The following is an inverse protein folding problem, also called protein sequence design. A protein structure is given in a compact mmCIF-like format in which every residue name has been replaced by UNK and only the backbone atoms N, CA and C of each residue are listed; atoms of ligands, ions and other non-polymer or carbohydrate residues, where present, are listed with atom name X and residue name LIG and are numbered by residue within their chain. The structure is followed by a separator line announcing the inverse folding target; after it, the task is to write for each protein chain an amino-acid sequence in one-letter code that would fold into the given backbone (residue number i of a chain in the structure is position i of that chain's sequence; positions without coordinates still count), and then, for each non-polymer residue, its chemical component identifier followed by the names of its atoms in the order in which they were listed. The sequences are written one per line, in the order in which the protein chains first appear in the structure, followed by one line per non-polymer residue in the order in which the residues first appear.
data_IF_978221824588
#
_entry.id   IF_978221824588
#
_cell.length_a   1.000
_cell.length_b   1.000
_cell.length_c   1.000
_cell.angle_alpha   90.00
_cell.angle_beta   90.00
_cell.angle_gamma   90.00
#
_symmetry.space_group_name_H-M   'P 1'
#
loop_
_entity.id
_entity.type
_entity.pdbx_description
1 polymer ?
#
# COMPACT_ATOMS: atom_id res chain seq x y z
N UNK A 1 19.27 26.52 16.22
CA UNK A 1 19.10 26.10 15.25
C UNK A 1 18.28 26.54 13.46
N UNK A 2 18.65 26.97 12.77
CA UNK A 2 17.77 28.11 11.72
C UNK A 2 17.75 26.96 10.63
N UNK A 3 16.22 26.87 10.18
CA UNK A 3 15.56 25.55 9.56
C UNK A 3 16.21 26.10 8.12
N UNK A 4 17.24 25.08 7.49
CA UNK A 4 17.45 25.37 6.18
C UNK A 4 16.08 25.48 5.05
N UNK A 5 16.18 26.39 4.04
CA UNK A 5 14.82 26.87 3.27
C UNK A 5 15.08 25.50 2.31
N UNK A 6 13.93 24.95 1.79
CA UNK A 6 14.02 24.06 1.05
C UNK A 6 14.73 24.58 -0.37
N UNK A 7 15.27 23.78 -1.10
CA UNK A 7 15.67 23.97 -2.62
C UNK A 7 14.29 24.15 -3.51
N UNK A 8 14.54 24.17 -4.50
CA UNK A 8 13.71 24.38 -5.96
C UNK A 8 13.14 22.96 -5.98
N UNK A 9 13.78 21.65 -6.04
CA UNK A 9 12.89 20.59 -6.42
C UNK A 9 12.46 20.02 -5.32
N UNK A 10 12.40 20.25 -3.91
CA UNK A 10 11.60 20.34 -2.91
C UNK A 10 10.49 21.18 -2.45
N UNK A 11 10.81 22.45 -3.15
CA UNK A 11 9.59 23.41 -3.04
C UNK A 11 8.48 22.97 -4.06
N UNK A 12 8.62 22.61 -5.44
CA UNK A 12 8.29 22.00 -6.52
C UNK A 12 7.20 20.74 -6.29
N UNK A 13 8.01 19.84 -5.52
CA UNK A 13 7.66 18.46 -4.56
C UNK A 13 6.07 18.95 -3.94
N UNK A 14 6.98 19.86 -3.13
CA UNK A 14 5.73 20.20 -1.80
C UNK A 14 4.57 20.45 -2.05
N UNK A 15 4.39 21.46 -3.31
CA UNK A 15 3.50 22.07 -4.42
C UNK A 15 2.58 20.64 -5.03
N UNK A 16 3.29 20.05 -5.72
CA UNK A 16 2.44 18.49 -6.18
C UNK A 16 2.07 17.64 -4.99
N UNK A 17 2.61 17.04 -4.06
CA UNK A 17 2.34 16.79 -2.92
C UNK A 17 1.02 17.27 -2.06
N UNK A 18 0.83 18.80 -2.09
CA UNK A 18 0.10 19.10 -1.54
C UNK A 18 -1.19 19.04 -2.21
N UNK A 19 -1.56 19.09 -3.00
CA UNK A 19 -2.48 19.18 -4.45
C UNK A 19 -3.05 17.91 -4.39
N UNK A 20 -2.07 16.49 -4.31
CA UNK A 20 -2.10 15.34 -4.55
C UNK A 20 -3.30 14.70 -3.11
N UNK A 21 -2.60 15.32 -2.05
CA UNK A 21 -3.15 15.22 -0.97
C UNK A 21 -4.34 15.55 -0.97
N UNK A 22 -4.75 16.89 -1.19
CA UNK A 22 -6.10 17.63 -0.88
C UNK A 22 -7.10 17.17 -1.86
N UNK A 23 -6.89 16.18 -3.03
CA UNK A 23 -7.26 15.80 -4.06
C UNK A 23 -7.68 14.38 -3.52
N UNK A 24 -7.22 13.73 -2.77
CA UNK A 24 -7.36 12.51 -1.68
C UNK A 24 -8.12 12.68 -0.64
N UNK A 25 -8.30 13.72 -0.03
CA UNK A 25 -8.28 13.52 1.22
C UNK A 25 -10.17 14.38 0.60
N UNK A 26 -10.49 15.02 -0.47
CA UNK A 26 -11.67 15.41 -0.89
C UNK A 26 -12.74 14.52 -1.54
N UNK A 27 -12.84 13.55 -0.27
CA UNK A 27 -14.08 12.40 -0.74
C UNK A 27 -15.27 13.13 -0.29
N UNK A 28 -16.27 13.76 -1.05
CA UNK A 28 -17.68 13.74 -0.67
C UNK A 28 -18.32 13.14 0.11
N UNK A 29 -17.93 12.43 1.11
CA UNK A 29 -18.31 11.38 1.87
C UNK A 29 -18.47 11.87 3.45
N UNK A 30 -17.31 12.87 3.43
CA UNK A 30 -16.46 13.39 4.85
C UNK A 30 -16.48 14.51 4.81
N UNK A 31 -17.85 15.96 4.06
CA UNK A 31 -17.54 16.90 3.97
C UNK A 31 -19.16 17.47 4.31
N UNK A 32 -19.07 18.34 5.86
CA UNK A 32 -20.61 18.53 6.09
C UNK A 32 -20.03 19.74 5.91
N UNK A 33 -20.30 20.98 5.19
CA UNK A 33 -20.81 22.82 5.40
C UNK A 33 -19.33 23.48 4.88
N UNK A 34 -18.48 22.86 4.29
CA UNK A 34 -17.49 23.08 4.02
C UNK A 34 -16.13 22.56 4.96
N UNK A 35 -16.49 21.86 6.24
CA UNK A 35 -15.45 21.11 7.53
C UNK A 35 -15.43 19.60 6.82
N UNK A 36 -14.17 18.79 7.01
CA UNK A 36 -13.77 18.06 6.56
C UNK A 36 -13.83 17.30 7.99
N UNK A 37 -14.07 15.83 8.38
CA UNK A 37 -14.15 15.76 9.46
C UNK A 37 -12.79 14.40 9.55
N UNK A 38 -12.26 14.73 10.55
CA UNK A 38 -11.40 13.44 10.65
C UNK A 38 -11.50 12.19 11.28
N UNK A 39 -11.98 11.16 10.66
CA UNK A 39 -12.86 10.04 11.28
C UNK A 39 -11.95 9.00 12.00
N UNK A 40 -10.35 9.61 12.56
CA UNK A 40 -9.65 8.65 13.47
C UNK A 40 -8.96 7.38 12.51
N UNK A 41 -9.30 7.34 11.54
CA UNK A 41 -8.09 7.26 10.21
C UNK A 41 -6.70 7.85 10.13
N UNK A 42 -5.76 7.14 10.41
CA UNK A 42 -4.36 7.66 9.87
C UNK A 42 -3.93 8.43 9.23
N UNK A 43 -4.59 8.09 7.56
CA UNK A 43 -4.07 8.85 6.27
C UNK A 43 -5.12 9.94 6.57
N UNK A 44 -6.37 10.10 7.10
CA UNK A 44 -6.96 11.29 7.11
C UNK A 44 -6.39 12.17 8.30
N UNK A 45 -6.00 11.79 9.26
CA UNK A 45 -5.22 12.63 10.37
C UNK A 45 -4.12 13.16 10.11
N UNK A 46 -3.38 12.50 8.83
CA UNK A 46 -1.91 13.25 8.74
C UNK A 46 -2.53 13.69 7.40
N UNK A 47 -3.12 13.10 6.38
CA UNK A 47 -3.80 14.68 5.13
C UNK A 47 -4.13 15.91 5.40
N UNK A 48 -5.14 16.11 6.65
CA UNK A 48 -5.80 17.29 7.47
C UNK A 48 -4.68 17.85 8.27
N UNK A 49 -3.32 16.78 8.94
CA UNK A 49 -2.09 17.97 9.59
C UNK A 49 -1.38 18.69 8.91
N UNK A 50 -0.93 17.90 7.26
CA UNK A 50 -0.26 18.43 6.23
C UNK A 50 -0.44 19.71 5.91
N UNK A 51 -2.22 19.57 5.29
CA UNK A 51 -2.71 20.82 4.81
C UNK A 51 -3.02 21.79 5.85
N UNK A 52 -3.26 21.41 6.71
CA UNK A 52 -3.00 22.94 8.26
C UNK A 52 -1.41 23.24 7.74
N UNK A 53 -0.60 22.77 7.91
CA UNK A 53 0.74 23.36 7.67
C UNK A 53 0.66 24.62 6.50
N UNK A 54 0.27 23.84 5.93
CA UNK A 54 0.43 25.02 4.53
C UNK A 54 -0.75 26.11 4.11
N UNK A 55 -1.87 25.80 4.77
CA UNK A 55 -2.66 27.33 5.41
C UNK A 55 -3.72 26.42 4.11
N UNK A 56 -3.73 25.46 3.43
CA UNK A 56 -4.98 24.78 2.57
C UNK A 56 -5.91 24.60 3.74
N UNK A 57 -5.64 23.97 5.35
CA UNK A 57 -6.75 23.80 5.59
C UNK A 57 -6.97 24.58 7.14
N UNK A 58 -8.07 24.31 7.77
CA UNK A 58 -7.74 25.50 9.44
C UNK A 58 -7.96 24.42 10.18
N UNK A 59 -7.48 24.53 11.44
CA UNK A 59 -7.77 23.51 12.02
C UNK A 59 -8.81 24.21 12.96
N UNK A 60 -10.12 23.68 13.03
CA UNK A 60 -11.14 24.44 14.21
C UNK A 60 -10.73 24.38 15.46
N UNK A 61 -11.92 24.47 16.41
CA UNK A 61 -11.57 24.67 18.04
C UNK A 61 -11.52 22.86 18.60
N UNK A 62 -12.43 22.28 17.66
CA UNK A 62 -12.10 20.67 17.85
C UNK A 62 -10.94 19.74 17.04
N UNK A 63 -10.26 19.48 17.49
CA UNK A 63 -8.82 18.82 16.58
C UNK A 63 -9.11 18.12 15.70
N UNK A 64 -10.61 17.46 15.91
CA UNK A 64 -10.76 16.02 14.69
C UNK A 64 -11.31 16.89 13.58
N UNK A 65 -11.84 18.50 13.62
CA UNK A 65 -12.43 19.38 12.36
C UNK A 65 -11.29 20.07 12.11
N UNK A 66 -11.36 19.98 10.45
CA UNK A 66 -10.82 21.15 9.52
C UNK A 66 -11.77 22.00 8.79
N UNK A 67 -11.59 23.08 8.62
CA UNK A 67 -12.34 23.84 7.67
C UNK A 67 -11.47 23.94 6.43
N UNK A 68 -12.26 23.94 5.32
CA UNK A 68 -11.26 24.11 3.75
C UNK A 68 -11.15 25.73 4.03
N UNK A 69 -10.04 26.08 4.16
CA UNK A 69 -9.53 27.58 3.26
C UNK A 69 -9.00 27.67 2.22
N UNK A 70 -8.74 26.62 1.79
CA UNK A 70 -8.57 26.70 0.30
C UNK A 70 -9.11 25.50 -0.89
N UNK A 71 -9.97 25.62 -1.72
CA UNK A 71 -10.88 24.70 -2.37
C UNK A 71 -9.38 23.97 -3.21
N UNK A 72 -9.71 22.45 -3.15
CA UNK A 72 -9.14 21.45 -3.79
C UNK A 72 -8.43 21.85 -5.13
N UNK A 73 -9.12 22.98 -6.45
CA UNK A 73 -9.05 23.28 -7.67
C UNK A 73 -7.76 24.59 -7.38
N UNK A 74 -7.65 25.31 -6.46
CA UNK A 74 -6.67 26.20 -6.20
C UNK A 74 -5.92 25.86 -5.22
N UNK A 75 -5.63 25.11 -5.07
CA UNK A 75 -4.55 24.62 -3.82
C UNK A 75 -3.15 24.69 -4.62
N UNK A 76 -3.29 24.21 -6.25
CA UNK A 76 -1.72 24.61 -7.05
C UNK A 76 -1.48 25.85 -7.08
N UNK A 77 -2.37 27.09 -7.27
CA UNK A 77 -2.26 28.34 -7.09
C UNK A 77 -1.65 28.91 -5.80
N UNK A 78 -2.60 28.45 -5.07
CA UNK A 78 -1.84 29.28 -3.26
C UNK A 78 -0.39 28.66 -3.15
N UNK A 79 -0.49 27.40 -3.47
CA UNK A 79 0.71 26.89 -3.10
C UNK A 79 2.00 27.78 -4.13
N UNK A 80 1.57 27.76 -5.34
CA UNK A 80 2.69 28.66 -5.84
C UNK A 80 3.12 29.95 -5.28
N UNK A 81 1.73 30.91 -4.65
CA UNK A 81 2.13 32.12 -3.67
C UNK A 81 2.49 32.19 -2.67
N UNK A 82 2.37 30.76 -1.89
CA UNK A 82 3.17 30.72 -0.72
C UNK A 82 4.43 31.11 -0.39
N UNK A 83 5.06 32.08 -0.11
CA UNK A 83 6.45 33.03 0.10
C UNK A 83 7.83 31.50 0.74
N UNK A 84 7.31 31.05 1.93
CA UNK A 84 7.82 29.84 2.18
C UNK A 84 6.98 28.48 3.18
N UNK A 85 7.49 27.30 2.68
CA UNK A 85 6.84 26.66 3.00
C UNK A 85 8.33 25.53 3.81
N UNK A 86 7.86 25.33 4.99
CA UNK A 86 8.58 25.13 6.42
C UNK A 86 9.31 23.74 5.71
N UNK A 87 9.93 23.34 6.48
CA UNK A 87 10.74 21.99 6.20
C UNK A 87 9.79 20.86 6.95
N UNK A 88 9.35 21.14 8.22
CA UNK A 88 8.26 20.45 8.73
C UNK A 88 6.96 20.32 7.75
N UNK A 89 6.39 21.26 7.33
CA UNK A 89 5.20 21.11 6.64
C UNK A 89 5.53 20.37 5.30
N UNK A 90 6.69 19.85 4.55
CA UNK A 90 7.11 19.28 3.34
C UNK A 90 7.47 17.76 4.46
N UNK A 91 8.23 17.88 5.09
CA UNK A 91 8.05 16.10 6.03
C UNK A 91 6.42 15.93 5.61
N UNK A 92 5.89 16.40 6.45
CA UNK A 92 4.62 16.13 6.60
C UNK A 92 4.11 15.87 5.67
N UNK A 93 3.95 16.69 4.51
CA UNK A 93 3.49 16.77 3.22
C UNK A 93 4.13 14.99 2.82
N UNK A 94 5.05 14.66 2.52
CA UNK A 94 5.60 13.90 2.34
C UNK A 94 5.54 12.89 3.14
N UNK A 95 5.41 12.57 4.29
CA UNK A 95 4.67 11.53 5.07
C UNK A 95 3.06 11.22 4.84
N UNK A 96 2.14 12.44 4.50
CA UNK A 96 1.09 12.08 4.21
C UNK A 96 0.77 11.76 2.75
N UNK A 97 1.80 12.04 1.55
CA UNK A 97 1.18 11.30 0.66
C UNK A 97 2.07 9.92 0.54
N UNK A 98 2.89 9.66 0.87
CA UNK A 98 2.95 8.06 1.46
C UNK A 98 1.82 7.32 2.12
N UNK A 99 1.50 7.84 3.28
CA UNK A 99 0.45 6.77 3.86
C UNK A 99 -0.90 6.73 3.09
N UNK A 100 -1.13 8.04 2.84
CA UNK A 100 -2.17 8.04 1.47
C UNK A 100 -2.17 6.99 0.04
N UNK A 101 -0.95 6.94 -0.16
CA UNK A 101 -0.99 6.28 -1.79
C UNK A 101 0.28 4.68 -1.86
N UNK A 102 0.04 4.33 -0.90
CA UNK A 102 0.78 2.95 -0.62
C UNK A 102 -0.01 2.29 0.45
N UNK A 103 -0.27 3.10 1.61
CA UNK A 103 -1.03 1.85 2.74
C UNK A 103 -2.62 1.96 2.28
N UNK A 104 -3.37 3.02 2.52
CA UNK A 104 -5.29 3.29 1.79
C UNK A 104 -5.10 3.40 0.39
N UNK A 105 -5.10 2.02 -0.25
CA UNK A 105 -5.75 1.88 -1.72
C UNK A 105 -4.76 2.64 -2.81
N UNK A 106 -3.70 2.89 -2.63
CA UNK A 106 -3.18 4.12 -3.59
C UNK A 106 -1.85 3.34 -4.36
N UNK A 107 -2.20 4.00 -5.51
CA UNK A 107 -1.92 3.26 -6.94
C UNK A 107 0.28 3.19 -6.79
N UNK A 108 0.67 3.46 -5.39
CA UNK A 108 2.26 3.53 -5.33
C UNK A 108 2.47 2.11 -4.67
N UNK A 109 3.53 1.28 -4.68
CA UNK A 109 3.74 0.16 -4.07
C UNK A 109 5.12 0.79 -2.96
N UNK A 110 4.92 -0.20 -2.23
CA UNK A 110 5.80 -0.18 -0.75
C UNK A 110 7.20 -0.38 -0.94
N UNK A 111 6.99 -1.56 -2.37
CA UNK A 111 8.51 -2.00 -2.06
C UNK A 111 9.69 -1.60 -2.46
N UNK A 112 10.67 -2.33 -2.57
CA UNK A 112 12.12 -2.08 -2.83
C UNK A 112 12.42 -2.33 -4.21
N UNK A 113 11.93 -3.31 -4.89
CA UNK A 113 11.64 -3.65 -6.15
C UNK A 113 11.30 -2.79 -7.31
N UNK A 114 12.05 -2.51 -8.38
CA UNK A 114 11.40 -1.47 -9.48
C UNK A 114 9.49 -1.85 -9.65
N UNK A 115 9.08 -0.59 -9.93
CA UNK A 115 7.58 -0.28 -9.71
C UNK A 115 6.79 0.64 -11.17
N UNK A 116 6.57 0.40 -11.39
CA UNK A 116 5.47 1.00 -12.46
C UNK A 116 4.31 1.93 -12.18
N UNK A 117 4.38 3.18 -12.65
CA UNK A 117 3.70 3.86 -11.36
C UNK A 117 2.67 4.41 -12.50
N UNK A 118 1.34 4.77 -12.28
CA UNK A 118 0.06 5.51 -13.12
C UNK A 118 0.45 6.65 -13.08
N UNK A 119 0.04 7.15 -14.54
CA UNK A 119 0.18 8.28 -15.10
C UNK A 119 -0.28 10.04 -14.44
N UNK A 120 -1.37 9.75 -13.51
CA UNK A 120 -1.68 10.05 -12.73
C UNK A 120 -0.65 10.80 -11.47
N UNK A 121 0.10 10.18 -11.17
CA UNK A 121 1.33 10.20 -10.20
C UNK A 121 2.72 10.25 -10.75
N UNK A 122 2.94 10.35 -12.00
CA UNK A 122 4.43 10.18 -12.43
C UNK A 122 5.07 11.44 -11.94
N UNK A 123 4.33 12.59 -12.41
CA UNK A 123 5.17 14.12 -11.91
C UNK A 123 5.47 14.12 -10.81
N UNK A 124 5.03 13.50 -9.99
CA UNK A 124 5.40 13.70 -7.99
C UNK A 124 6.52 12.47 -8.23
N UNK A 125 6.68 11.45 -8.74
CA UNK A 125 7.77 10.49 -8.98
C UNK A 125 8.75 11.15 -9.78
N UNK A 126 8.75 11.73 -10.58
CA UNK A 126 9.76 12.43 -11.43
C UNK A 126 10.52 13.62 -10.25
N UNK A 127 9.67 14.29 -9.41
CA UNK A 127 10.08 15.17 -9.03
C UNK A 127 11.36 14.69 -7.61
N UNK A 128 10.28 13.51 -6.71
CA UNK A 128 10.98 12.47 -6.06
C UNK A 128 12.52 11.81 -6.18
N UNK A 129 12.15 11.74 -7.71
CA UNK A 129 13.81 11.83 -7.92
C UNK A 129 14.70 12.58 -8.25
N UNK A 130 14.08 13.74 -8.30
CA UNK A 130 15.03 14.95 -8.22
C UNK A 130 15.07 15.61 -7.22
N UNK A 131 14.54 15.03 -6.08
CA UNK A 131 14.94 15.22 -4.58
C UNK A 131 15.89 13.75 -3.95
N UNK A 132 15.85 12.98 -4.51
CA UNK A 132 17.32 12.11 -4.16
C UNK A 132 16.08 10.62 -3.58
N UNK A 133 14.57 10.90 -3.25
CA UNK A 133 13.75 9.57 -2.71
C UNK A 133 13.11 9.11 -3.06
N UNK A 134 13.27 8.94 -4.79
CA UNK A 134 13.27 7.45 -5.57
C UNK A 134 14.42 7.71 -6.63
N UNK A 135 14.44 6.98 -7.58
CA UNK A 135 15.12 6.79 -8.49
C UNK A 135 14.94 6.03 -10.06
N UNK A 136 14.69 6.66 -11.14
CA UNK A 136 14.57 6.16 -11.93
C UNK A 136 15.44 4.93 -12.61
N UNK A 137 14.85 4.07 -13.27
CA UNK A 137 15.53 2.80 -13.51
C UNK A 137 14.80 2.53 -15.03
N UNK A 138 15.50 1.31 -15.66
CA UNK A 138 14.86 0.63 -16.84
C UNK A 138 13.79 -0.14 -16.02
N UNK A 139 12.45 0.56 -16.80
CA UNK A 139 11.00 0.19 -16.40
C UNK A 139 10.37 0.42 -16.01
N UNK A 140 10.48 1.63 -14.87
CA UNK A 140 10.51 2.53 -14.00
C UNK A 140 10.44 2.63 -12.85
N UNK A 141 10.71 2.84 -11.49
CA UNK A 141 10.77 3.62 -10.01
C UNK A 141 11.32 3.01 -9.10
N UNK A 142 12.05 3.24 -8.83
CA UNK A 142 12.22 2.24 -7.23
C UNK A 142 12.91 3.35 -6.35
N UNK A 143 12.55 3.05 -4.88
CA UNK A 143 12.60 3.79 -3.65
C UNK A 143 14.22 3.54 -2.92
N UNK A 144 14.79 4.89 -2.90
CA UNK A 144 16.02 5.00 -1.91
C UNK A 144 16.12 5.22 -0.46
N UNK A 145 17.42 5.04 0.08
CA UNK A 145 17.58 4.52 1.43
C UNK A 145 16.75 6.29 2.36
N UNK A 146 16.88 7.21 0.99
CA UNK A 146 16.60 8.96 1.75
C UNK A 146 14.57 8.54 1.88
N UNK A 147 13.96 7.83 1.69
CA UNK A 147 12.66 7.00 1.72
C UNK A 147 12.38 6.53 3.34
N UNK A 148 13.47 6.36 3.47
CA UNK A 148 13.21 5.14 4.65
C UNK A 148 12.76 5.91 5.66
N UNK A 149 13.08 6.55 6.32
CA UNK A 149 12.90 7.58 7.22
C UNK A 149 10.77 7.17 7.85
N UNK A 150 10.87 7.72 6.44
CA UNK A 150 9.65 8.09 6.29
C UNK A 150 8.49 6.52 6.28
N UNK A 151 8.87 5.65 5.14
CA UNK A 151 8.31 4.29 4.82
C UNK A 151 8.53 3.60 6.26
N UNK A 152 9.33 3.79 7.11
CA UNK A 152 9.64 3.27 8.52
C UNK A 152 8.37 3.73 9.52
N UNK A 153 8.24 5.36 9.52
CA UNK A 153 7.42 5.62 10.21
C UNK A 153 5.55 5.36 9.84
N UNK A 154 5.61 4.53 9.04
CA UNK A 154 3.83 4.02 8.50
C UNK A 154 4.19 2.68 8.51
N UNK A 155 5.36 1.71 9.05
CA UNK A 155 5.28 0.72 8.99
C UNK A 155 5.49 -0.08 7.85
N UNK A 156 5.53 0.87 6.91
CA UNK A 156 5.46 0.14 5.24
C UNK A 156 7.04 -0.64 5.08
N UNK A 157 7.96 -0.23 5.76
CA UNK A 157 9.31 -0.92 5.69
C UNK A 157 9.46 -0.94 7.39
N UNK A 158 10.35 -1.99 8.18
CA UNK A 158 11.16 -2.33 8.94
C UNK A 158 12.17 -1.59 9.55
N UNK A 159 13.02 -1.44 10.05
CA UNK A 159 13.63 -1.03 11.13
C UNK A 159 15.10 -1.18 10.16
N UNK A 160 14.91 -2.30 9.23
CA UNK A 160 16.15 -2.85 8.58
C UNK A 160 16.00 -2.54 7.23
N UNK A 161 14.98 -1.57 6.69
CA UNK A 161 14.31 -1.37 5.54
C UNK A 161 13.80 -2.42 4.79
N UNK A 162 12.80 -3.30 5.21
CA UNK A 162 12.75 -4.79 4.62
C UNK A 162 11.32 -4.10 4.56
N UNK A 163 10.64 -4.36 3.22
CA UNK A 163 9.02 -3.90 3.10
C UNK A 163 8.52 -5.30 3.51
N UNK A 164 7.45 -4.80 4.63
CA UNK A 164 6.63 -6.07 4.99
C UNK A 164 5.61 -6.54 3.83
N UNK A 165 5.22 -5.71 3.43
CA UNK A 165 4.00 -6.60 1.89
C UNK A 165 5.04 -7.40 1.40
N UNK A 166 6.73 -7.21 0.91
CA UNK A 166 7.20 -7.91 0.27
C UNK A 166 7.28 -9.10 1.55
N UNK A 167 7.68 -8.82 2.28
CA UNK A 167 7.80 -10.14 3.02
C UNK A 167 6.48 -11.14 3.37
N UNK A 168 5.74 -10.54 3.32
CA UNK A 168 4.37 -11.24 2.94
C UNK A 168 3.97 -12.09 1.95
N UNK A 169 4.56 -11.67 0.81
CA UNK A 169 4.78 -12.21 -0.63
C UNK A 169 5.37 -13.21 -1.23
N UNK A 170 6.58 -12.60 -0.21
CA UNK A 170 7.99 -14.12 -0.02
C UNK A 170 7.13 -15.42 0.42
N UNK A 171 6.66 -15.11 1.52
CA UNK A 171 6.32 -16.29 2.73
C UNK A 171 5.22 -16.85 1.82
N UNK A 172 4.35 -16.15 1.08
CA UNK A 172 3.76 -16.63 0.41
C UNK A 172 3.52 -17.22 -0.87
N UNK A 173 4.61 -16.87 -1.64
CA UNK A 173 5.46 -17.59 -2.66
C UNK A 173 6.17 -18.85 -2.35
N UNK A 174 6.83 -19.21 -1.35
CA UNK A 174 7.33 -19.48 -0.64
C UNK A 174 6.94 -21.35 -0.20
N UNK A 175 5.37 -20.80 0.82
CA UNK A 175 4.27 -21.17 1.00
C UNK A 175 3.87 -22.21 -0.35
N UNK A 176 3.39 -21.79 -1.29
CA UNK A 176 2.50 -22.11 -2.40
C UNK A 176 3.66 -23.10 -3.20
N UNK A 177 4.79 -22.96 -3.42
CA UNK A 177 6.08 -23.86 -3.45
C UNK A 177 6.00 -25.36 -3.01
N UNK A 178 6.16 -25.18 -1.52
CA UNK A 178 6.01 -25.97 -0.36
C UNK A 178 4.88 -26.78 -0.99
N UNK A 179 3.76 -26.14 -0.92
CA UNK A 179 2.89 -27.11 -1.22
C UNK A 179 2.74 -27.82 -2.50
N UNK A 180 3.23 -27.18 -3.54
CA UNK A 180 3.11 -27.85 -4.88
C UNK A 180 3.81 -28.80 -4.68
N UNK A 181 4.79 -28.90 -4.01
CA UNK A 181 6.14 -30.32 -3.76
C UNK A 181 5.81 -31.09 -3.37
N UNK A 182 4.84 -30.79 -1.76
CA UNK A 182 4.12 -31.93 -1.23
C UNK A 182 2.77 -32.08 -1.44
N UNK A 183 2.00 -31.86 -2.13
CA UNK A 183 0.68 -32.10 -2.72
C UNK A 183 1.14 -33.95 -2.89
N UNK A 184 -0.07 -34.62 -2.36
CA UNK A 184 -0.35 -36.29 -2.94
C UNK A 184 -0.88 -36.29 -4.12
N UNK A 185 -0.65 -37.33 -4.93
CA UNK A 185 -0.45 -37.94 -5.57
C UNK A 185 -2.22 -38.26 -6.11
N UNK A 186 -3.07 -38.24 -5.06
CA UNK A 186 -4.58 -38.51 -4.90
C UNK A 186 -5.40 -36.76 -5.42
N UNK A 187 -4.60 -35.77 -4.44
CA UNK A 187 -5.14 -34.57 -4.17
C UNK A 187 -4.60 -33.92 -5.74
N UNK A 188 -3.63 -34.52 -6.32
CA UNK A 188 -3.00 -33.71 -7.54
C UNK A 188 -4.11 -34.16 -9.00
N UNK A 189 -4.49 -35.20 -8.92
CA UNK A 189 -5.14 -35.85 -9.50
C UNK A 189 -6.83 -35.09 -9.82
N UNK A 190 -7.55 -34.83 -8.89
CA UNK A 190 -8.13 -34.11 -8.50
C UNK A 190 -8.24 -32.79 -8.68
N UNK A 191 -7.35 -31.96 -8.62
CA UNK A 191 -7.33 -30.66 -8.78
C UNK A 191 -6.90 -30.48 -10.48
N UNK A 192 -6.14 -31.81 -11.13
CA UNK A 192 -6.45 -31.45 -12.27
C UNK A 192 -7.58 -31.36 -13.49
N UNK A 193 -8.65 -32.75 -12.74
CA UNK A 193 -9.79 -32.86 -13.24
C UNK A 193 -10.32 -31.70 -13.04
N UNK A 194 -10.55 -30.78 -11.97
CA UNK A 194 -11.26 -29.50 -11.55
C UNK A 194 -10.58 -28.55 -12.12
N UNK A 195 -9.48 -28.45 -12.42
CA UNK A 195 -9.03 -27.60 -13.48
C UNK A 195 -9.55 -27.33 -15.19
N UNK A 196 -10.19 -28.40 -15.42
CA UNK A 196 -10.28 -29.45 -16.75
C UNK A 196 -11.54 -29.19 -16.89
N UNK A 197 -12.18 -28.68 -15.70
CA UNK A 197 -13.93 -28.94 -15.59
C UNK A 197 -13.96 -27.37 -16.34
N UNK A 198 -13.75 -26.69 -16.45
CA UNK A 198 -14.27 -25.08 -17.04
C UNK A 198 -14.74 -24.29 -15.79
N UNK A 199 -14.80 -24.89 -14.65
CA UNK A 199 -15.53 -24.31 -13.02
C UNK A 199 -14.35 -23.42 -12.34
N UNK A 200 -14.42 -22.43 -12.65
CA UNK A 200 -13.09 -21.77 -11.89
C UNK A 200 -13.58 -21.64 -10.34
N UNK A 201 -13.98 -22.40 -9.68
CA UNK A 201 -14.43 -22.50 -8.55
C UNK A 201 -13.98 -23.78 -7.65
N UNK A 202 -13.78 -24.66 -9.34
CA UNK A 202 -13.67 -26.29 -8.47
C UNK A 202 -12.77 -26.53 -7.96
N UNK A 203 -11.38 -26.03 -8.26
CA UNK A 203 -9.90 -26.25 -7.69
C UNK A 203 -9.86 -26.11 -6.33
N UNK A 204 -10.83 -24.66 -6.00
CA UNK A 204 -10.77 -24.01 -4.73
C UNK A 204 -11.28 -25.05 -3.73
N UNK A 205 -12.25 -25.92 -4.50
CA UNK A 205 -13.18 -26.81 -3.59
C UNK A 205 -12.74 -27.92 -2.87
N UNK A 206 -11.24 -28.57 -4.46
CA UNK A 206 -10.74 -29.27 -3.89
C UNK A 206 -9.80 -28.93 -2.98
N UNK A 207 -9.03 -27.97 -2.41
CA UNK A 207 -8.29 -27.39 -1.53
C UNK A 207 -8.50 -26.81 -0.21
N UNK A 208 -10.07 -26.83 -0.43
CA UNK A 208 -11.02 -26.04 0.71
C UNK A 208 -11.04 -28.12 1.53
N UNK A 209 -11.29 -29.10 0.40
CA UNK A 209 -11.41 -29.84 1.28
C UNK A 209 -10.21 -31.19 1.81
N UNK A 210 -9.15 -30.72 1.26
CA UNK A 210 -7.83 -30.89 1.35
C UNK A 210 -6.68 -30.75 1.99
N UNK A 211 -6.30 -29.39 1.78
CA UNK A 211 -5.99 -28.49 2.77
C UNK A 211 -6.20 -28.03 4.27
N UNK A 212 -5.09 -28.33 4.92
CA UNK A 212 -5.69 -27.68 6.26
C UNK A 212 -4.55 -26.53 6.68
N UNK A 213 -4.55 -25.16 6.69
CA UNK A 213 -3.22 -24.05 6.71
C UNK A 213 -2.63 -24.73 5.90
N UNK A 214 -1.26 -24.79 6.34
CA UNK A 214 -0.14 -25.53 5.22
C UNK A 214 0.00 -26.87 5.30
N UNK A 215 -0.71 -28.00 5.55
CA UNK A 215 -0.76 -29.29 5.53
C UNK A 215 -1.86 -29.59 4.72
N UNK A 216 -1.18 -31.14 3.99
CA UNK A 216 -2.56 -32.06 3.09
C UNK A 216 -3.18 -32.81 4.15
N UNK A 217 -4.53 -32.49 4.43
CA UNK A 217 -5.78 -33.44 4.82
C UNK A 217 -4.92 -35.26 4.67
N UNK A 218 -4.90 -35.83 5.12
CA UNK A 218 -4.74 -37.27 4.67
C UNK A 218 -6.20 -37.78 5.38
N UNK A 219 -6.45 -37.72 3.85
CA UNK A 219 -8.52 -38.51 4.19
C UNK A 219 -8.15 -39.74 4.85
N UNK A 220 -8.03 -39.95 5.57
CA UNK A 220 -8.11 -41.38 6.76
C UNK A 220 -9.89 -41.94 6.43
N UNK A 221 -9.97 -43.11 6.09
CA UNK A 221 -11.38 -43.42 6.21
C UNK A 221 -12.06 -43.71 8.09
N UNK A 222 -11.71 -43.80 8.50
CA UNK A 222 -11.59 -43.62 10.29
C UNK A 222 -11.39 -41.86 11.01
N UNK A 223 -12.79 -41.26 10.91
CA UNK A 223 -12.77 -39.94 11.35
C UNK A 223 -12.35 -39.87 12.59
N UNK A 224 -11.01 -39.15 12.95
CA UNK A 224 -10.78 -39.08 13.82
C UNK A 224 -10.98 -37.37 13.88
N UNK A 225 -11.85 -36.61 15.07
CA UNK A 225 -12.54 -35.46 14.95
C UNK A 225 -11.01 -34.73 14.72
N UNK A 226 -10.95 -33.82 13.87
CA UNK A 226 -10.24 -32.62 14.25
C UNK A 226 -9.37 -32.32 15.17
N UNK A 227 -8.63 -32.02 15.91
CA UNK A 227 -7.90 -31.61 17.38
C UNK A 227 -7.94 -30.06 16.52
N UNK A 228 -8.58 -29.16 17.30
CA UNK A 228 -8.90 -27.58 16.94
C UNK A 228 -7.35 -27.34 17.35
N UNK A 229 -6.54 -27.41 16.75
CA UNK A 229 -5.31 -26.65 16.40
C UNK A 229 -6.04 -25.42 15.43
N UNK A 230 -5.56 -24.23 16.08
CA UNK A 230 -6.12 -23.01 15.60
C UNK A 230 -4.80 -22.89 14.38
N UNK A 231 -4.87 -23.85 13.07
CA UNK A 231 -4.22 -23.83 12.35
C UNK A 231 -4.01 -22.25 11.76
N UNK A 232 -2.97 -21.71 10.94
CA UNK A 232 -3.09 -20.51 10.37
C UNK A 232 -3.62 -20.74 8.88
N UNK A 233 -4.89 -20.53 8.91
CA UNK A 233 -5.83 -20.33 7.99
C UNK A 233 -4.33 -19.64 6.52
N UNK A 234 -4.59 -20.92 5.33
CA UNK A 234 -3.60 -20.32 4.12
C UNK A 234 -4.73 -19.43 3.29
N UNK A 235 -4.32 -18.23 3.45
CA UNK A 235 -4.51 -17.06 2.81
C UNK A 235 -5.45 -17.42 1.50
N UNK A 236 -6.49 -16.24 0.55
CA UNK A 236 -6.75 -16.88 -0.34
C UNK A 236 -5.54 -16.51 -1.64
N UNK A 237 -4.59 -15.53 -1.39
CA UNK A 237 -3.36 -15.18 -2.13
C UNK A 237 -2.85 -16.16 -2.21
N UNK A 238 -2.31 -17.20 -1.34
CA UNK A 238 -1.46 -18.16 -1.31
C UNK A 238 -2.12 -19.45 -2.45
N UNK A 239 -3.17 -19.35 -1.83
CA UNK A 239 -3.51 -20.70 -3.10
C UNK A 239 -3.74 -20.28 -4.42
N UNK A 240 -3.57 -18.87 -5.03
CA UNK A 240 -4.26 -18.56 -6.36
C UNK A 240 -2.56 -18.33 -6.75
N UNK A 241 -1.41 -18.33 -6.15
CA UNK A 241 0.08 -18.36 -6.20
C UNK A 241 0.44 -19.99 -6.06
N UNK A 242 -0.01 -20.65 -5.97
CA UNK A 242 -0.23 -22.59 -5.85
C UNK A 242 -0.97 -22.78 -7.06
N UNK A 243 -1.96 -22.21 -7.35
CA UNK A 243 -3.09 -22.87 -8.31
C UNK A 243 -1.74 -22.08 -9.87
N UNK A 244 -1.43 -20.86 -9.41
CA UNK A 244 -0.42 -20.45 -10.78
C UNK A 244 0.32 -21.53 -11.40
N UNK A 245 1.37 -21.84 -10.13
CA UNK A 245 2.32 -22.38 -10.60
C UNK A 245 2.12 -23.76 -10.77
N UNK A 246 0.85 -24.56 -10.33
CA UNK A 246 0.37 -26.09 -11.01
C UNK A 246 0.51 -26.01 -12.15
N UNK A 247 -0.15 -24.82 -12.87
CA UNK A 247 -0.66 -25.26 -14.00
C UNK A 247 0.18 -24.54 -14.83
N UNK A 248 1.40 -24.08 -14.54
CA UNK A 248 2.64 -23.52 -15.28
C UNK A 248 3.63 -24.80 -15.67
N UNK A 249 3.59 -25.58 -14.79
CA UNK A 249 3.93 -27.01 -14.99
C UNK A 249 3.02 -28.24 -15.79
N UNK A 250 4.19 -29.11 -16.95
CA UNK A 250 3.64 -29.45 -17.99
C UNK A 250 3.15 -31.21 -16.98
#
# INVERSE_FOLDING_TARGET
MAEHPLNLPERLLANELAELVAKKMDIELDRVDGEIYNIGQSNYECGCLALNLVGVYRQAQHYTRHQIVVPVERVAQHMSGADVVSRKAFDTLLSAFIENYITYGGGLSGYRSVVTVPSSLLKALKLLVKCGYSEQVEGGFRWTEKIAPTMQRWYIWDKNGICKEEQVDRREIATAAQLEKTIPSSVRRKLVTAMRSGDPRAPYRVLQKHLDGTEWRQLSLFRKQPVQKKSEEVNFRTINRFLRLFREKP
#
